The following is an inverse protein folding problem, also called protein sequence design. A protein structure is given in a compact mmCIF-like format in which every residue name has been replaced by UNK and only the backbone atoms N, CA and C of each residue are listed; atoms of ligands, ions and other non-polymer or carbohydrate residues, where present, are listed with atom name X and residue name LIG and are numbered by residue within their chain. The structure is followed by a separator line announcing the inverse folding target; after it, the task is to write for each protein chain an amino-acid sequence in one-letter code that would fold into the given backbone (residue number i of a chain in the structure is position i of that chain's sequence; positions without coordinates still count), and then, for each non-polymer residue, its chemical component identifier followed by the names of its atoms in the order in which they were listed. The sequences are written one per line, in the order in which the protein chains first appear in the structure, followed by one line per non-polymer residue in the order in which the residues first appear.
data_IF_497052323609
#
_entry.id   IF_497052323609
#
_cell.length_a   1.000
_cell.length_b   1.000
_cell.length_c   1.000
_cell.angle_alpha   90.00
_cell.angle_beta   90.00
_cell.angle_gamma   90.00
#
_symmetry.space_group_name_H-M   'P 1'
#
loop_
_entity.id
_entity.type
_entity.pdbx_description
1 polymer ?
#
# COMPACT_ATOMS: atom_id res chain seq x y z
N UNK A 1 19.60 19.97 0.12
CA UNK A 1 20.88 18.63 0.04
C UNK A 1 20.92 17.59 0.82
N UNK A 2 19.91 17.89 2.33
CA UNK A 2 20.46 16.95 3.06
C UNK A 2 19.23 15.53 2.70
N UNK A 3 18.27 15.91 1.87
CA UNK A 3 17.33 15.06 1.66
C UNK A 3 17.60 14.18 0.14
N UNK A 4 18.79 14.68 -0.55
CA UNK A 4 19.69 13.81 -1.52
C UNK A 4 20.56 12.94 -1.65
N UNK A 5 21.11 13.59 0.19
CA UNK A 5 22.22 12.96 0.40
C UNK A 5 21.82 11.46 0.88
N UNK A 6 20.54 11.93 1.79
CA UNK A 6 19.86 10.44 2.74
C UNK A 6 19.21 9.61 1.49
N UNK A 7 18.80 9.87 0.59
CA UNK A 7 18.63 8.87 -0.67
C UNK A 7 19.74 8.13 -1.20
N UNK A 8 20.88 9.18 -1.46
CA UNK A 8 22.31 8.14 -1.86
C UNK A 8 22.41 6.89 -0.72
N UNK A 9 22.26 7.58 0.59
CA UNK A 9 22.58 6.52 1.14
C UNK A 9 22.33 5.28 2.06
N UNK A 10 20.73 5.83 1.75
CA UNK A 10 19.76 4.60 1.59
C UNK A 10 19.80 3.57 0.04
N UNK A 11 20.58 3.79 -0.70
CA UNK A 11 20.52 3.11 -1.90
C UNK A 11 22.26 2.15 -2.09
N UNK A 12 22.98 3.27 -1.16
CA UNK A 12 24.25 2.61 -0.63
C UNK A 12 24.57 1.91 0.12
N UNK A 13 23.09 1.62 1.04
CA UNK A 13 23.36 0.53 2.12
C UNK A 13 22.49 -0.69 1.09
N UNK A 14 21.68 -0.33 0.55
CA UNK A 14 20.93 -1.42 0.16
C UNK A 14 22.03 -1.73 -0.92
N UNK A 15 22.75 -1.20 -1.75
CA UNK A 15 23.93 -2.20 -2.64
C UNK A 15 25.00 -3.08 -1.65
N UNK A 16 25.26 -2.31 -0.93
CA UNK A 16 26.15 -2.62 0.04
C UNK A 16 26.13 -3.92 0.96
N UNK A 17 24.63 -4.13 0.79
CA UNK A 17 24.05 -5.70 1.61
C UNK A 17 23.09 -6.54 0.18
N UNK A 18 23.44 -5.82 -0.85
CA UNK A 18 22.97 -7.03 -1.89
C UNK A 18 23.83 -8.05 -1.81
N UNK A 19 23.19 -9.05 -1.98
CA UNK A 19 23.31 -10.83 -2.47
C UNK A 19 24.39 -10.65 -3.14
N UNK A 20 24.28 -10.29 -4.70
CA UNK A 20 24.87 -10.04 -6.01
C UNK A 20 24.65 -9.08 -6.40
N UNK A 21 25.78 -8.12 -6.77
CA UNK A 21 25.56 -6.74 -7.19
C UNK A 21 25.59 -6.95 -8.60
N UNK A 22 26.02 -8.18 -9.28
CA UNK A 22 26.45 -7.96 -10.62
C UNK A 22 24.75 -8.02 -11.45
N UNK A 23 23.75 -8.82 -10.74
CA UNK A 23 22.45 -9.33 -11.05
C UNK A 23 21.17 -8.20 -10.91
N UNK A 24 22.25 -7.06 -10.39
CA UNK A 24 21.28 -6.10 -10.49
C UNK A 24 20.70 -5.64 -11.84
N UNK A 25 19.54 -5.53 -11.92
CA UNK A 25 18.51 -5.08 -12.97
C UNK A 25 18.39 -3.79 -12.94
N UNK A 26 19.35 -2.70 -13.20
CA UNK A 26 19.14 -1.52 -13.64
C UNK A 26 17.51 -0.84 -13.77
N UNK A 27 17.26 -1.06 -14.90
CA UNK A 27 15.52 -0.86 -15.82
C UNK A 27 14.69 -1.31 -14.49
N UNK A 28 14.58 -2.14 -13.50
CA UNK A 28 13.70 -2.30 -12.50
C UNK A 28 14.04 -1.58 -11.21
N UNK A 29 15.41 -1.34 -10.94
CA UNK A 29 15.61 -0.64 -9.64
C UNK A 29 15.75 0.71 -10.00
N UNK A 30 16.38 1.24 -10.89
CA UNK A 30 16.13 2.78 -11.39
C UNK A 30 14.77 3.12 -11.82
N UNK A 31 13.49 2.27 -12.24
CA UNK A 31 12.48 2.15 -12.85
C UNK A 31 11.61 2.64 -11.84
N UNK A 32 12.00 1.57 -10.56
CA UNK A 32 10.78 1.51 -9.46
C UNK A 32 11.47 2.91 -8.53
N UNK A 33 12.89 3.34 -8.53
CA UNK A 33 12.98 4.73 -7.87
C UNK A 33 12.45 5.66 -8.46
N UNK A 34 12.68 6.13 -9.95
CA UNK A 34 11.76 6.91 -10.70
C UNK A 34 10.17 6.76 -10.69
N UNK A 35 9.41 5.91 -10.37
CA UNK A 35 7.79 6.04 -10.25
C UNK A 35 7.88 6.40 -8.53
N UNK A 36 8.48 6.04 -7.68
CA UNK A 36 8.40 6.33 -6.41
C UNK A 36 8.76 7.66 -5.91
N UNK A 37 9.71 8.68 -7.11
CA UNK A 37 9.93 9.99 -6.85
C UNK A 37 8.90 10.74 -8.49
N UNK A 38 8.24 10.12 -8.93
CA UNK A 38 7.05 10.82 -9.20
C UNK A 38 6.01 11.16 -8.86
N UNK A 39 5.62 9.94 -8.13
CA UNK A 39 4.27 9.61 -7.57
C UNK A 39 4.44 11.00 -6.49
N UNK A 40 5.52 11.10 -5.66
CA UNK A 40 5.45 12.01 -4.80
C UNK A 40 6.09 13.22 -5.25
N UNK A 41 6.45 13.56 -6.05
CA UNK A 41 6.55 14.95 -6.89
C UNK A 41 5.05 15.39 -7.68
N UNK A 42 4.44 14.41 -8.32
CA UNK A 42 2.92 14.21 -8.46
C UNK A 42 1.96 15.09 -7.49
N UNK A 43 2.04 14.51 -5.97
CA UNK A 43 1.34 14.41 -5.74
C UNK A 43 1.16 15.68 -4.51
N UNK A 44 2.63 16.54 -4.05
CA UNK A 44 3.07 16.47 -3.27
C UNK A 44 3.63 18.04 -3.40
N UNK A 45 3.71 18.39 -5.11
CA UNK A 45 4.24 19.49 -5.49
C UNK A 45 3.57 20.00 -6.43
N UNK A 46 3.05 19.11 -7.20
CA UNK A 46 2.23 19.52 -8.56
C UNK A 46 0.62 19.89 -8.24
N UNK A 47 0.45 21.00 -8.06
CA UNK A 47 -1.27 20.85 -7.68
C UNK A 47 -1.97 20.80 -8.57
N UNK A 48 -2.67 19.49 -9.44
CA UNK A 48 -3.51 18.70 -10.31
C UNK A 48 -3.20 17.75 -9.03
N UNK A 49 -1.85 17.12 -8.74
CA UNK A 49 -2.26 16.01 -8.30
C UNK A 49 -1.88 16.60 -6.38
N UNK A 50 -1.51 17.91 -6.12
CA UNK A 50 -2.24 17.41 -4.33
C UNK A 50 -3.47 17.83 -4.55
N UNK A 51 -4.66 18.45 -5.38
CA UNK A 51 -5.68 18.23 -5.58
C UNK A 51 -6.01 16.69 -5.88
N UNK A 52 -5.62 16.09 -6.68
CA UNK A 52 -6.07 14.63 -6.62
C UNK A 52 -6.03 14.05 -5.37
N UNK A 53 -5.01 14.50 -4.44
CA UNK A 53 -4.66 13.94 -3.32
C UNK A 53 -5.51 13.98 -2.34
N UNK A 54 -6.20 15.78 -2.51
CA UNK A 54 -7.00 16.15 -1.35
C UNK A 54 -8.45 15.50 -1.35
N UNK A 55 -8.77 14.87 -2.97
CA UNK A 55 -10.19 14.37 -2.90
C UNK A 55 -10.25 13.01 -2.63
N UNK A 56 -8.94 12.35 -2.81
CA UNK A 56 -9.06 10.86 -2.13
C UNK A 56 -9.05 11.15 -1.11
N UNK A 57 -8.44 11.88 0.10
CA UNK A 57 -8.65 12.14 1.36
C UNK A 57 -10.29 12.30 2.17
N UNK A 58 -10.47 13.49 1.13
CA UNK A 58 -12.26 13.55 1.19
C UNK A 58 -12.71 12.47 1.31
N UNK A 59 -12.63 11.46 0.34
CA UNK A 59 -13.04 10.68 0.38
C UNK A 59 -13.07 9.80 1.05
N UNK A 60 -11.80 9.38 1.62
CA UNK A 60 -11.69 8.79 2.66
C UNK A 60 -12.29 8.91 4.02
N UNK A 61 -12.22 10.31 4.17
CA UNK A 61 -12.34 10.89 5.31
C UNK A 61 -14.04 10.52 5.87
N UNK A 62 -15.08 10.83 4.30
CA UNK A 62 -16.37 10.53 4.32
C UNK A 62 -16.61 9.23 4.86
N UNK A 63 -15.85 7.96 4.06
CA UNK A 63 -16.31 6.64 4.51
C UNK A 63 -15.21 6.64 6.34
N UNK A 64 -15.04 7.34 6.99
CA UNK A 64 -14.77 6.84 8.13
C UNK A 64 -15.76 7.91 8.71
N UNK A 65 -16.34 9.08 8.23
CA UNK A 65 -17.71 9.43 8.73
C UNK A 65 -18.97 8.20 8.93
N UNK A 66 -19.12 7.47 8.40
CA UNK A 66 -20.08 6.29 8.15
C UNK A 66 -19.70 5.27 8.96
N UNK A 67 -18.70 5.13 9.11
CA UNK A 67 -17.62 4.37 10.38
C UNK A 67 -18.25 4.69 11.68
N UNK A 68 -18.05 5.79 12.18
CA UNK A 68 -18.78 6.68 12.87
C UNK A 68 -19.68 6.53 13.63
N UNK A 69 -20.68 6.91 12.35
CA UNK A 69 -22.13 6.70 12.95
C UNK A 69 -22.43 5.08 13.12
N UNK A 70 -21.57 4.27 12.67
CA UNK A 70 -22.23 2.29 13.17
C UNK A 70 -21.04 2.71 14.34
N UNK A 71 -20.10 3.32 15.05
CA UNK A 71 -19.55 3.15 16.15
C UNK A 71 -20.91 4.27 17.78
N UNK A 72 -21.08 5.19 17.07
CA UNK A 72 -22.20 5.60 17.86
C UNK A 72 -22.92 4.77 18.00
N UNK A 73 -24.03 4.09 16.99
CA UNK A 73 -25.43 3.41 17.03
C UNK A 73 -25.01 1.89 18.26
N UNK A 74 -23.54 1.39 18.37
CA UNK A 74 -22.85 0.43 19.20
C UNK A 74 -22.66 0.81 20.42
N UNK A 75 -22.28 1.99 20.61
CA UNK A 75 -21.25 2.68 22.01
C UNK A 75 -21.99 3.92 22.45
N UNK A 76 -22.88 4.66 21.69
CA UNK A 76 -23.70 5.23 22.60
C UNK A 76 -22.56 7.01 23.27
N UNK A 77 -23.01 7.07 23.73
CA UNK A 77 -21.78 8.37 24.42
C UNK A 77 -20.52 8.11 24.75
N UNK A 78 -20.14 7.01 24.70
CA UNK A 78 -18.84 6.26 24.68
C UNK A 78 -18.04 6.70 23.43
N UNK A 79 -18.88 6.39 22.51
CA UNK A 79 -18.64 6.20 20.40
C UNK A 79 -18.38 7.88 20.50
N UNK A 80 -19.39 8.69 20.73
CA UNK A 80 -19.59 10.04 20.21
C UNK A 80 -18.66 10.88 20.98
N UNK A 81 -17.06 10.43 21.35
CA UNK A 81 -16.24 11.28 22.11
C UNK A 81 -16.71 12.13 23.24
N UNK A 82 -18.02 12.38 23.74
CA UNK A 82 -18.58 13.23 24.33
C UNK A 82 -17.86 12.76 26.07
N UNK A 83 -17.61 11.37 26.32
CA UNK A 83 -16.50 11.34 27.87
C UNK A 83 -15.07 11.17 27.44
N UNK A 84 -14.49 11.58 26.13
CA UNK A 84 -13.76 12.06 25.91
C UNK A 84 -12.82 11.02 24.96
N UNK A 85 -12.09 11.02 24.49
CA UNK A 85 -11.23 10.35 23.28
C UNK A 85 -10.87 8.61 24.15
N UNK A 86 -11.43 7.83 23.93
CA UNK A 86 -10.83 6.52 24.27
C UNK A 86 -10.61 5.56 22.76
N UNK A 87 -9.71 5.67 22.85
CA UNK A 87 -8.68 4.71 21.80
C UNK A 87 -9.56 3.78 21.43
N UNK A 88 -9.83 2.69 22.50
CA UNK A 88 -10.12 1.67 22.42
C UNK A 88 -11.89 1.01 21.32
N UNK A 89 -12.39 2.46 21.66
CA UNK A 89 -13.90 2.69 20.69
C UNK A 89 -13.55 3.55 19.53
N UNK A 90 -12.81 4.19 19.76
CA UNK A 90 -12.65 5.56 18.78
C UNK A 90 -11.95 4.91 17.52
N UNK A 91 -11.08 4.03 17.62
CA UNK A 91 -9.95 3.39 16.59
C UNK A 91 -10.34 2.10 16.33
N UNK A 92 -10.37 1.05 17.37
CA UNK A 92 -10.33 -0.21 16.70
C UNK A 92 -11.58 -0.82 15.84
N UNK A 93 -13.07 -0.19 16.26
CA UNK A 93 -14.16 -0.42 15.85
C UNK A 93 -13.99 0.46 13.78
N UNK A 94 -13.42 1.18 13.89
CA UNK A 94 -12.98 1.45 12.39
C UNK A 94 -12.34 0.25 11.66
N UNK A 95 -11.19 -0.44 12.20
CA UNK A 95 -10.48 -1.60 11.53
C UNK A 95 -11.39 -2.46 11.46
N UNK A 96 -12.24 -3.18 12.15
CA UNK A 96 -13.50 -3.94 12.05
C UNK A 96 -14.16 -3.03 10.48
N UNK A 97 -14.63 -2.22 10.84
CA UNK A 97 -15.20 -1.37 9.32
C UNK A 97 -14.41 -1.42 8.44
N UNK A 98 -13.46 -1.25 8.40
CA UNK A 98 -12.97 -1.20 6.88
C UNK A 98 -12.53 -2.89 6.58
N UNK A 99 -11.88 -3.55 7.51
CA UNK A 99 -12.26 -5.21 6.89
C UNK A 99 -13.18 -5.61 6.62
N UNK A 100 -14.51 -5.17 7.40
CA UNK A 100 -15.51 -5.65 6.39
C UNK A 100 -15.76 -4.80 5.02
N UNK A 101 -15.62 -3.92 5.25
CA UNK A 101 -15.58 -2.83 3.94
C UNK A 101 -14.99 -3.64 2.56
N UNK A 102 -13.37 -3.80 2.61
CA UNK A 102 -12.59 -4.22 1.65
C UNK A 102 -13.37 -5.97 1.25
N UNK A 103 -13.60 -6.44 2.58
CA UNK A 103 -14.16 -8.05 2.38
C UNK A 103 -14.89 -7.87 0.78
N UNK A 104 -15.94 -6.97 1.38
CA UNK A 104 -17.28 -6.94 0.74
C UNK A 104 -16.64 -6.07 -0.82
N UNK A 105 -15.77 -5.07 -0.99
CA UNK A 105 -14.98 -4.76 -2.49
C UNK A 105 -14.38 -6.10 -2.85
N UNK A 106 -13.87 -6.94 -2.26
CA UNK A 106 -13.12 -8.61 -2.60
C UNK A 106 -14.07 -9.32 -3.41
N UNK A 107 -15.31 -9.30 -2.79
CA UNK A 107 -16.29 -10.01 -3.15
C UNK A 107 -17.06 -9.44 -4.72
N UNK A 108 -17.08 -8.14 -4.70
CA UNK A 108 -17.58 -7.45 -5.85
C UNK A 108 -16.84 -7.62 -6.85
N UNK A 109 -15.35 -7.90 -6.54
CA UNK A 109 -14.21 -7.55 -7.65
C UNK A 109 -13.93 -6.24 -7.98
N UNK A 110 -13.98 -5.21 -7.24
CA UNK A 110 -13.49 -3.97 -6.98
C UNK A 110 -12.18 -4.15 -6.84
N UNK A 111 -11.49 -5.05 -5.63
CA UNK A 111 -10.03 -4.77 -5.58
C UNK A 111 -9.63 -5.59 -6.41
N UNK A 112 -9.98 -6.48 -6.65
CA UNK A 112 -9.46 -7.15 -8.10
C UNK A 112 -8.97 -6.67 -9.53
N UNK A 113 -9.91 -5.69 -10.04
CA UNK A 113 -9.93 -4.40 -10.82
C UNK A 113 -8.85 -4.03 -10.67
N UNK A 114 -8.63 -3.18 -9.45
CA UNK A 114 -8.00 -2.07 -8.95
C UNK A 114 -5.74 -2.87 -8.96
N UNK A 115 -6.03 -3.96 -8.08
CA UNK A 115 -5.02 -4.55 -8.34
C UNK A 115 -4.46 -5.07 -9.61
N UNK A 116 -5.26 -5.24 -10.36
CA UNK A 116 -4.39 -5.96 -11.75
C UNK A 116 -3.96 -4.82 -12.36
N UNK A 117 -4.56 -3.88 -12.55
CA UNK A 117 -4.08 -2.91 -12.98
C UNK A 117 -2.86 -2.07 -12.32
N UNK A 118 -2.59 -1.87 -11.49
CA UNK A 118 -1.39 -0.96 -10.77
C UNK A 118 -0.40 -2.26 -11.15
N UNK A 119 -0.57 -3.55 -10.27
CA UNK A 119 0.60 -4.62 -10.22
C UNK A 119 0.90 -5.15 -12.15
N UNK A 120 -0.38 -4.73 -12.73
CA UNK A 120 0.18 -5.03 -14.73
C UNK A 120 0.81 -3.97 -14.92
N UNK A 121 0.55 -2.65 -14.38
CA UNK A 121 1.51 -1.57 -14.62
C UNK A 121 2.79 -1.58 -14.35
N UNK A 122 2.85 -1.58 -12.98
CA UNK A 122 4.10 -2.29 -12.14
C UNK A 122 5.11 -3.17 -12.81
N UNK A 123 4.35 -4.59 -13.47
CA UNK A 123 5.55 -5.26 -14.50
C UNK A 123 5.62 -4.88 -15.55
N UNK A 124 5.10 -4.16 -16.40
CA UNK A 124 5.07 -3.84 -17.61
C UNK A 124 6.44 -2.33 -17.55
N UNK A 125 6.28 -1.51 -16.34
CA UNK A 125 7.48 -0.48 -16.29
C UNK A 125 8.78 -1.33 -15.82
N UNK A 126 8.75 -2.36 -14.70
CA UNK A 126 9.79 -2.51 -14.06
C UNK A 126 10.36 -3.92 -14.64
N UNK A 127 9.65 -4.88 -15.54
CA UNK A 127 10.37 -5.97 -15.85
C UNK A 127 9.84 -7.23 -14.88
N UNK A 128 9.19 -6.64 -13.67
CA UNK A 128 9.00 -7.99 -12.50
C UNK A 128 7.89 -8.65 -12.75
N UNK A 129 8.30 -10.13 -12.47
CA UNK A 129 7.22 -10.89 -12.24
C UNK A 129 5.73 -10.62 -12.08
N UNK A 130 4.76 -11.73 -12.55
CA UNK A 130 3.12 -11.11 -12.41
C UNK A 130 2.87 -11.24 -11.06
N UNK A 131 3.21 -12.42 -10.37
CA UNK A 131 3.16 -12.78 -8.64
C UNK A 131 3.68 -11.74 -7.88
N UNK A 132 4.79 -10.80 -8.10
CA UNK A 132 5.24 -10.27 -6.83
C UNK A 132 4.70 -8.75 -7.35
N UNK A 133 4.31 -8.35 -8.34
CA UNK A 133 4.07 -7.02 -8.78
C UNK A 133 2.79 -6.40 -8.24
N UNK A 134 1.64 -7.96 -8.59
CA UNK A 134 0.48 -8.23 -7.46
C UNK A 134 0.19 -8.16 -6.47
N UNK A 135 1.13 -8.59 -5.83
CA UNK A 135 1.54 -8.27 -4.10
C UNK A 135 1.77 -7.03 -3.70
N UNK A 136 2.44 -6.49 -4.66
CA UNK A 136 3.13 -5.07 -4.27
C UNK A 136 1.76 -4.34 -4.12
N UNK A 137 0.79 -4.70 -5.45
CA UNK A 137 0.04 -3.50 -5.62
C UNK A 137 -0.98 -3.89 -4.71
N UNK A 138 -1.38 -4.74 -4.03
CA UNK A 138 -2.01 -5.70 -3.04
C UNK A 138 -1.85 -4.94 -1.58
N UNK A 139 -0.82 -4.94 -1.08
CA UNK A 139 0.13 -4.11 -0.45
C UNK A 139 -0.41 -2.89 0.47
N UNK A 140 -0.96 -2.47 -1.24
CA UNK A 140 -1.25 -0.79 -0.70
C UNK A 140 -2.30 -0.65 -0.17
N UNK A 141 -3.63 -1.57 -0.33
CA UNK A 141 -4.88 -1.71 0.17
C UNK A 141 -5.39 -2.62 1.51
N UNK A 142 -4.23 -3.68 1.45
CA UNK A 142 -4.97 -5.03 2.45
C UNK A 142 -3.19 -5.10 3.36
N UNK A 143 -3.13 -5.61 3.94
CA UNK A 143 -2.25 -6.26 5.57
C UNK A 143 -1.38 -7.00 4.68
N UNK A 144 0.41 -6.81 5.15
CA UNK A 144 0.76 -8.27 4.88
C UNK A 144 0.76 -9.45 4.82
N UNK A 145 -0.64 -9.73 5.59
CA UNK A 145 -1.01 -11.15 5.39
C UNK A 145 -1.86 -11.34 4.80
N UNK A 146 -2.49 -10.49 3.86
CA UNK A 146 -3.69 -10.26 3.01
C UNK A 146 -3.31 -10.33 1.85
N UNK A 147 -2.19 -9.69 1.64
CA UNK A 147 -1.85 -9.13 0.21
C UNK A 147 -0.98 -10.33 -0.53
N UNK A 148 -0.67 -11.67 -0.24
CA UNK A 148 -0.01 -12.74 -0.30
C UNK A 148 -0.92 -13.78 -1.18
N UNK A 149 -2.27 -13.86 -0.53
CA UNK A 149 -3.38 -14.40 -0.73
C UNK A 149 -3.75 -14.76 -2.16
N UNK A 150 -3.55 -13.22 -2.70
CA UNK A 150 -4.35 -13.31 -4.01
C UNK A 150 -3.57 -13.88 -4.99
N UNK A 151 -1.58 -14.07 -4.59
CA UNK A 151 -0.86 -15.04 -5.28
C UNK A 151 -0.20 -16.03 -4.37
N UNK A 152 -1.43 -16.81 -3.76
CA UNK A 152 -1.06 -17.94 -3.10
C UNK A 152 -0.93 -19.09 -3.92
N UNK A 153 -1.54 -19.43 -5.02
CA UNK A 153 -0.92 -20.63 -6.00
C UNK A 153 0.33 -20.45 -6.34
N UNK A 154 0.96 -19.26 -5.99
CA UNK A 154 2.01 -18.87 -6.79
C UNK A 154 3.10 -19.15 -6.41
N UNK A 155 3.12 -18.90 -4.73
CA UNK A 155 4.00 -18.54 -3.60
C UNK A 155 4.85 -19.75 -3.63
N UNK A 156 4.52 -21.32 -3.70
CA UNK A 156 5.05 -22.56 -3.51
C UNK A 156 6.35 -22.78 -4.56
N UNK A 157 6.08 -21.73 -5.79
CA UNK A 157 6.67 -21.99 -7.03
C UNK A 157 7.79 -20.43 -7.02
N UNK A 158 7.55 -19.56 -6.45
CA UNK A 158 8.27 -18.47 -6.18
C UNK A 158 9.63 -18.44 -6.42
N UNK A 159 10.55 -17.53 -7.05
CA UNK A 159 12.41 -18.03 -6.82
C UNK A 159 12.50 -17.13 -5.83
N UNK A 160 13.85 -16.96 -4.81
CA UNK A 160 13.80 -16.26 -3.47
C UNK A 160 13.52 -15.35 -3.70
N UNK A 161 13.73 -14.44 -4.92
CA UNK A 161 14.25 -12.57 -5.22
C UNK A 161 12.16 -12.44 -5.27
N UNK A 162 11.23 -13.53 -5.84
CA UNK A 162 10.17 -12.82 -5.52
C UNK A 162 9.33 -13.22 -4.37
N UNK A 163 9.58 -14.10 -3.61
CA UNK A 163 9.47 -14.15 -2.46
C UNK A 163 10.03 -12.96 -1.32
N UNK A 164 11.30 -12.51 -1.45
CA UNK A 164 11.89 -11.58 -0.69
C UNK A 164 11.47 -10.14 -0.84
N UNK A 165 10.63 -10.37 -2.55
CA UNK A 165 9.79 -8.73 -2.77
C UNK A 165 8.68 -8.88 -2.16
N UNK A 166 8.07 -9.85 -1.97
CA UNK A 166 6.69 -9.98 -1.48
C UNK A 166 6.40 -10.16 -0.13
N UNK A 167 7.51 -10.51 0.59
CA UNK A 167 7.77 -10.02 2.24
C UNK A 167 8.07 -8.54 2.43
N UNK A 168 8.98 -7.70 1.74
CA UNK A 168 9.64 -6.17 1.75
C UNK A 168 8.28 -5.61 0.94
N UNK A 169 7.84 -6.19 0.28
CA UNK A 169 6.95 -5.40 -0.26
C UNK A 169 4.82 -5.40 0.94
N UNK A 170 5.08 -6.04 2.07
CA UNK A 170 4.45 -6.06 3.24
C UNK A 170 4.96 -5.72 4.38
N UNK A 171 6.38 -5.13 4.45
CA UNK A 171 6.81 -4.75 4.93
C UNK A 171 7.13 -3.11 5.39
N UNK A 172 7.16 -2.53 3.99
CA UNK A 172 7.61 -1.36 3.44
C UNK A 172 6.45 -0.71 3.87
#
# INVERSE_FOLDING_TARGET
MTGIIGVLALLAIAYALSNNRHAINWRTVGGAFAIQVFIAVFILYFEPGIAALLAVTDFVAGVIGYADEGINFVFGAVGNKSLGFIFAFNVLPVIIFFSALITVLYHLGIMKFIINIIGGGLQKILGTSRPESMSAAANIFVGQTEAPLIVRPFIPKMTQSELFAVMVGGLA
#
